data_IF_880668086809
#
_entry.id   IF_880668086809
#
_cell.length_a   1.000
_cell.length_b   1.000
_cell.length_c   1.000
_cell.angle_alpha   90.00
_cell.angle_beta   90.00
_cell.angle_gamma   90.00
#
_symmetry.space_group_name_H-M   'P 1'
#
loop_
_entity.id
_entity.type
_entity.pdbx_description
1 polymer ?
#
# COMPACT_ATOMS: atom_id res chain seq x y z
N UNK A 1 -20.96 29.86 -38.58
CA UNK A 1 -20.12 28.76 -37.94
C UNK A 1 -19.09 28.91 -38.98
N UNK A 2 -19.20 27.95 -40.24
CA UNK A 2 -18.21 28.74 -41.52
C UNK A 2 -17.75 30.05 -41.97
N UNK A 3 -18.67 30.93 -41.98
CA UNK A 3 -18.33 32.28 -41.58
C UNK A 3 -17.26 32.97 -40.80
N UNK A 4 -17.39 32.20 -39.68
CA UNK A 4 -16.58 32.36 -38.49
C UNK A 4 -15.36 31.77 -37.89
N UNK A 5 -15.75 30.42 -38.26
CA UNK A 5 -14.13 29.25 -38.15
C UNK A 5 -13.94 28.53 -39.30
N UNK A 6 -14.25 28.99 -40.44
CA UNK A 6 -13.86 28.35 -42.17
C UNK A 6 -13.50 26.58 -41.46
N UNK A 7 -12.18 26.37 -41.90
CA UNK A 7 -12.36 24.84 -41.95
C UNK A 7 -12.13 24.35 -40.29
N UNK A 8 -11.98 24.69 -39.18
CA UNK A 8 -12.22 24.48 -38.36
C UNK A 8 -13.54 24.25 -37.52
N UNK A 9 -14.90 24.49 -38.44
CA UNK A 9 -16.22 24.38 -38.03
C UNK A 9 -16.39 22.90 -37.73
N UNK A 10 -17.26 22.59 -36.73
CA UNK A 10 -17.86 21.38 -36.53
C UNK A 10 -18.27 20.50 -37.97
N UNK A 11 -18.39 19.52 -38.30
CA UNK A 11 -19.33 18.55 -39.57
C UNK A 11 -20.42 18.95 -39.28
N UNK A 12 -21.45 19.47 -40.33
CA UNK A 12 -23.17 19.46 -40.16
C UNK A 12 -23.71 18.10 -39.32
N UNK A 13 -22.94 16.97 -39.54
CA UNK A 13 -23.20 16.00 -38.43
C UNK A 13 -23.57 15.86 -36.99
N UNK A 14 -22.23 16.54 -36.82
CA UNK A 14 -21.31 16.84 -35.09
C UNK A 14 -22.87 17.82 -34.66
N UNK A 15 -23.34 19.26 -35.35
CA UNK A 15 -23.89 19.92 -34.98
C UNK A 15 -25.46 19.32 -34.79
N UNK A 16 -25.97 18.62 -35.66
CA UNK A 16 -27.60 17.86 -35.38
C UNK A 16 -27.30 16.79 -34.33
N UNK A 17 -26.41 16.32 -34.50
CA UNK A 17 -26.34 15.20 -33.07
C UNK A 17 -26.38 16.43 -31.61
N UNK A 18 -25.60 16.98 -31.28
CA UNK A 18 -25.57 18.37 -29.64
C UNK A 18 -27.11 18.84 -30.53
N UNK A 19 -27.55 19.25 -31.62
CA UNK A 19 -28.77 19.99 -31.43
C UNK A 19 -29.98 18.30 -30.48
N UNK A 20 -29.66 17.71 -30.86
CA UNK A 20 -31.03 16.58 -30.58
C UNK A 20 -30.48 16.05 -28.96
N UNK A 21 -28.96 16.09 -28.42
CA UNK A 21 -29.03 16.18 -27.19
C UNK A 21 -29.28 17.50 -26.70
N UNK A 22 -28.94 18.67 -26.97
CA UNK A 22 -29.96 19.37 -26.34
C UNK A 22 -31.45 19.16 -26.17
N UNK A 23 -32.02 18.89 -26.78
CA UNK A 23 -34.20 19.02 -27.32
C UNK A 23 -33.93 17.61 -26.12
N UNK A 24 -32.85 16.73 -26.09
CA UNK A 24 -33.55 15.71 -25.08
C UNK A 24 -32.84 15.91 -23.76
N UNK A 25 -32.23 17.80 -23.37
CA UNK A 25 -31.98 18.05 -21.65
C UNK A 25 -30.79 18.45 -21.55
N UNK A 26 -29.67 17.58 -22.30
CA UNK A 26 -28.19 17.48 -22.32
C UNK A 26 -28.15 18.83 -21.78
N UNK A 27 -27.44 19.47 -20.58
CA UNK A 27 -27.43 20.70 -20.42
C UNK A 27 -25.60 21.12 -20.69
N UNK A 28 -25.02 19.89 -20.26
CA UNK A 28 -23.18 19.17 -20.37
C UNK A 28 -22.83 19.31 -21.33
N UNK A 29 -21.90 20.48 -22.16
CA UNK A 29 -21.16 20.52 -23.08
C UNK A 29 -19.68 19.34 -22.65
N UNK A 30 -19.41 18.71 -21.81
CA UNK A 30 -18.53 17.85 -21.55
C UNK A 30 -18.76 16.34 -22.37
N UNK A 31 -17.94 15.95 -23.04
CA UNK A 31 -17.69 14.50 -22.86
C UNK A 31 -18.71 13.77 -21.68
N UNK A 32 -19.21 12.88 -21.99
CA UNK A 32 -19.42 11.90 -21.08
C UNK A 32 -18.46 10.75 -21.13
N UNK A 33 -17.98 10.66 -19.29
CA UNK A 33 -17.17 9.25 -19.25
C UNK A 33 -17.78 8.15 -20.58
N UNK A 34 -16.31 8.35 -21.31
CA UNK A 34 -15.87 7.26 -22.38
C UNK A 34 -15.93 5.84 -21.82
N UNK A 35 -16.79 5.27 -22.16
CA UNK A 35 -16.29 3.77 -22.18
C UNK A 35 -15.01 2.93 -22.69
N UNK A 36 -13.43 3.20 -21.97
CA UNK A 36 -12.44 2.61 -22.54
C UNK A 36 -12.50 0.88 -23.38
N UNK A 37 -11.09 0.59 -23.20
CA UNK A 37 -11.00 -1.03 -23.95
C UNK A 37 -10.96 -1.27 -22.21
N UNK A 38 -12.06 -2.49 -21.58
CA UNK A 38 -11.76 -3.08 -20.53
C UNK A 38 -10.48 -2.86 -20.06
N UNK A 39 -10.34 -2.54 -18.72
CA UNK A 39 -9.16 -2.14 -18.04
C UNK A 39 -8.48 -3.44 -17.57
N UNK A 40 -7.77 -3.59 -18.52
CA UNK A 40 -6.60 -4.79 -17.59
C UNK A 40 -7.11 -5.98 -17.01
N UNK A 41 -6.02 -6.75 -16.40
CA UNK A 41 -6.32 -7.73 -15.79
C UNK A 41 -6.59 -7.46 -14.15
N UNK A 42 -6.91 -6.48 -13.90
CA UNK A 42 -7.11 -5.72 -12.47
C UNK A 42 -9.05 -5.96 -12.47
N UNK A 43 -9.44 -7.02 -12.21
CA UNK A 43 -10.50 -7.64 -12.03
C UNK A 43 -10.57 -7.23 -10.20
N UNK A 44 -11.97 -7.43 -10.14
CA UNK A 44 -12.15 -7.55 -8.49
C UNK A 44 -11.79 -8.71 -7.48
N UNK A 45 -12.20 -9.83 -8.41
CA UNK A 45 -11.25 -10.84 -7.93
C UNK A 45 -9.84 -11.54 -7.90
N UNK A 46 -9.39 -10.69 -8.84
CA UNK A 46 -7.88 -10.69 -8.67
C UNK A 46 -7.15 -10.12 -7.30
N UNK A 47 -7.97 -8.90 -7.69
CA UNK A 47 -7.80 -8.29 -6.51
C UNK A 47 -7.68 -8.71 -4.82
N UNK A 48 -8.73 -9.79 -4.96
CA UNK A 48 -8.95 -10.10 -3.65
C UNK A 48 -8.20 -11.23 -3.90
N UNK A 49 -7.91 -11.90 -4.87
CA UNK A 49 -6.55 -13.25 -4.72
C UNK A 49 -5.23 -12.61 -4.21
N UNK A 50 -4.69 -11.44 -4.76
CA UNK A 50 -3.85 -10.82 -4.60
C UNK A 50 -3.91 -10.38 -2.81
N UNK A 51 -5.20 -9.97 -2.42
CA UNK A 51 -5.14 -9.37 -0.95
C UNK A 51 -5.05 -10.86 -0.11
N UNK A 52 -5.71 -11.97 -0.70
CA UNK A 52 -5.59 -13.20 0.41
C UNK A 52 -4.44 -13.87 0.22
N UNK A 53 -3.19 -13.58 -0.90
CA UNK A 53 -1.69 -14.19 -0.72
C UNK A 53 -1.22 -13.20 0.09
N UNK A 54 -1.37 -11.98 0.37
CA UNK A 54 -0.62 -10.98 1.20
C UNK A 54 -0.84 -11.29 2.80
N UNK A 55 -2.49 -11.66 2.73
CA UNK A 55 -2.96 -12.17 4.01
C UNK A 55 -2.29 -13.36 4.84
N UNK A 56 -2.26 -14.32 3.84
CA UNK A 56 -1.13 -15.54 3.64
C UNK A 56 -0.02 -15.38 4.46
N UNK A 57 0.77 -14.74 3.64
CA UNK A 57 2.38 -14.35 3.86
C UNK A 57 2.33 -13.21 3.04
N UNK A 58 2.95 -12.68 4.31
CA UNK A 58 3.33 -11.26 4.00
C UNK A 58 4.52 -10.70 3.11
N UNK A 59 5.56 -12.17 2.81
CA UNK A 59 6.61 -11.86 2.39
C UNK A 59 6.62 -12.22 0.88
N UNK A 60 5.41 -12.73 0.14
CA UNK A 60 5.05 -12.79 -1.80
C UNK A 60 5.49 -11.68 -2.18
N UNK A 61 6.46 -12.44 -3.36
CA UNK A 61 7.18 -12.02 -4.22
C UNK A 61 6.07 -11.43 -5.29
N UNK A 62 6.59 -11.17 -5.94
CA UNK A 62 5.84 -10.30 -7.23
C UNK A 62 5.68 -11.25 -8.31
N UNK A 63 6.72 -12.19 -8.34
CA UNK A 63 6.48 -13.22 -9.02
C UNK A 63 5.59 -14.31 -9.05
N UNK A 64 5.37 -14.66 -7.64
CA UNK A 64 4.38 -15.68 -7.17
C UNK A 64 3.34 -15.29 -7.30
N UNK A 65 2.62 -13.88 -7.03
CA UNK A 65 1.37 -13.48 -7.74
C UNK A 65 1.43 -13.59 -8.89
N UNK A 66 2.36 -13.44 -9.97
CA UNK A 66 2.35 -13.19 -11.30
C UNK A 66 2.19 -15.02 -11.55
N UNK A 67 2.52 -15.84 -11.27
CA UNK A 67 2.60 -16.87 -11.36
C UNK A 67 1.34 -17.35 -10.92
N UNK A 68 0.86 -16.71 -10.13
CA UNK A 68 -0.81 -17.80 -9.81
C UNK A 68 -1.51 -17.01 -10.51
N UNK A 69 -1.97 -15.91 -10.81
CA UNK A 69 -3.26 -15.42 -11.47
C UNK A 69 -2.50 -14.89 -13.37
N UNK A 70 -1.80 -15.40 -13.22
CA UNK A 70 -1.02 -14.94 -15.16
C UNK A 70 -0.81 -13.67 -15.57
N UNK A 71 -0.98 -12.81 -14.49
CA UNK A 71 -1.04 -11.45 -15.10
C UNK A 71 0.46 -10.42 -14.93
N UNK A 72 0.37 -9.85 -16.09
CA UNK A 72 1.30 -8.91 -16.05
C UNK A 72 2.00 -8.12 -14.98
N UNK A 73 2.88 -7.75 -14.74
CA UNK A 73 4.01 -6.87 -13.59
C UNK A 73 3.09 -5.71 -13.48
N UNK A 74 2.44 -5.13 -14.55
CA UNK A 74 2.46 -3.99 -14.65
C UNK A 74 0.81 -3.43 -13.59
N UNK A 75 0.16 -4.56 -13.90
CA UNK A 75 -1.14 -5.02 -13.19
C UNK A 75 -1.25 -5.22 -12.17
N UNK A 76 -0.50 -5.92 -11.32
CA UNK A 76 0.22 -6.27 -10.43
C UNK A 76 0.64 -5.35 -9.29
N UNK A 77 1.58 -4.13 -9.99
CA UNK A 77 1.74 -3.17 -8.93
C UNK A 77 0.65 -2.07 -8.82
N UNK A 78 -0.40 -2.30 -10.12
CA UNK A 78 -1.55 -1.12 -10.18
C UNK A 78 -2.31 -1.99 -8.72
N UNK A 79 -2.58 -3.21 -8.65
CA UNK A 79 -3.85 -4.02 -7.62
C UNK A 79 -2.78 -3.17 -6.67
N UNK A 80 -1.63 -3.89 -6.28
CA UNK A 80 -0.72 -3.57 -5.14
C UNK A 80 -0.91 -2.19 -4.72
N UNK A 81 -0.44 -1.14 -5.38
CA UNK A 81 -0.17 0.20 -4.78
C UNK A 81 -1.75 0.61 -5.00
N UNK A 82 -2.07 1.15 -6.06
CA UNK A 82 -3.75 1.83 -6.00
C UNK A 82 -4.52 1.18 -5.87
N UNK A 83 -4.89 -0.34 -5.60
CA UNK A 83 -6.50 -0.91 -5.34
C UNK A 83 -6.07 -1.74 -3.65
N UNK A 84 -4.96 -1.90 -2.90
CA UNK A 84 -4.70 -2.00 -2.39
C UNK A 84 -3.64 -1.09 -0.98
N UNK A 85 -3.36 -0.42 -2.28
CA UNK A 85 -2.92 0.64 -1.11
C UNK A 85 -1.23 0.03 -0.27
N UNK A 86 -0.97 -1.55 -0.45
CA UNK A 86 0.11 -1.74 0.24
C UNK A 86 1.51 -1.27 -0.02
N UNK A 87 1.95 -1.14 0.92
CA UNK A 87 3.52 -0.61 0.92
C UNK A 87 4.81 -1.54 1.20
N UNK A 88 6.23 -2.31 0.14
CA UNK A 88 6.88 -3.05 0.83
C UNK A 88 7.86 -2.13 2.07
N UNK A 89 7.66 -3.14 3.15
CA UNK A 89 8.61 -2.51 4.45
C UNK A 89 9.87 -3.87 4.45
N UNK A 90 10.78 -3.51 4.66
CA UNK A 90 11.59 -4.16 5.57
C UNK A 90 11.70 -4.94 6.57
N UNK A 91 11.86 -6.57 6.58
CA UNK A 91 11.54 -7.26 8.05
C UNK A 91 12.62 -6.49 9.52
N UNK A 92 12.31 -6.69 10.36
CA UNK A 92 13.31 -6.03 11.27
C UNK A 92 14.00 -7.09 11.94
N UNK A 93 15.60 -6.76 11.80
CA UNK A 93 15.92 -7.96 12.48
C UNK A 93 15.63 -8.55 14.13
N UNK A 94 15.58 -9.54 14.16
CA UNK A 94 15.18 -10.22 15.90
C UNK A 94 16.66 -10.63 16.35
N UNK A 95 16.61 -10.14 17.74
CA UNK A 95 18.00 -10.88 18.13
C UNK A 95 18.36 -12.40 18.47
N UNK A 96 16.67 -12.51 19.03
CA UNK A 96 16.34 -13.61 19.28
C UNK A 96 15.37 -14.76 18.65
N UNK A 97 15.32 -15.50 18.94
CA UNK A 97 13.70 -16.71 18.76
C UNK A 97 13.41 -17.53 20.07
N UNK A 98 12.50 -16.54 20.49
CA UNK A 98 12.41 -16.75 21.94
C UNK A 98 11.01 -18.14 21.81
N UNK A 99 11.63 -18.36 22.58
CA UNK A 99 10.20 -19.69 23.23
C UNK A 99 9.19 -19.28 24.03
N UNK A 100 7.91 -19.54 23.88
CA UNK A 100 6.69 -19.49 25.22
C UNK A 100 6.97 -18.95 26.22
N UNK A 101 7.64 -20.14 26.96
CA UNK A 101 8.29 -19.93 28.27
C UNK A 101 8.89 -18.25 28.52
N UNK A 102 10.09 -18.26 27.77
CA UNK A 102 10.90 -17.24 27.79
C UNK A 102 9.80 -15.85 27.22
N UNK A 103 8.89 -15.65 26.25
CA UNK A 103 7.71 -14.59 26.20
C UNK A 103 7.11 -14.14 27.40
N UNK A 104 7.09 -15.52 28.09
CA UNK A 104 5.71 -15.38 29.04
C UNK A 104 6.42 -14.54 30.57
N UNK A 105 7.69 -14.78 30.80
CA UNK A 105 9.35 -14.47 32.16
C UNK A 105 9.24 -13.22 31.66
N UNK A 106 8.79 -13.04 29.85
CA UNK A 106 9.85 -11.46 30.02
C UNK A 106 8.97 -10.30 30.20
N UNK A 107 7.10 -10.76 30.03
CA UNK A 107 5.97 -10.26 30.47
C UNK A 107 6.00 -9.81 31.63
N UNK A 108 5.92 -11.06 32.07
CA UNK A 108 6.31 -10.88 33.79
C UNK A 108 6.85 -10.01 34.55
N UNK A 109 8.02 -9.62 33.96
CA UNK A 109 9.16 -9.47 34.51
C UNK A 109 8.94 -7.35 34.22
N UNK A 110 8.50 -7.46 32.87
CA UNK A 110 8.00 -5.97 32.51
C UNK A 110 6.86 -5.39 32.87
N UNK A 111 5.60 -6.78 33.43
CA UNK A 111 4.51 -5.91 34.14
C UNK A 111 4.99 -5.65 35.93
N UNK A 112 6.18 -6.41 36.59
CA UNK A 112 6.65 -6.25 38.06
C UNK A 112 7.05 -5.02 37.34
N UNK A 113 8.18 -4.61 36.86
CA UNK A 113 8.76 -3.25 36.64
C UNK A 113 7.75 -2.42 36.65
N UNK A 114 7.08 -2.29 35.97
CA UNK A 114 6.23 -1.24 35.58
C UNK A 114 5.25 -0.72 37.09
N UNK A 115 4.91 -2.00 37.59
CA UNK A 115 4.08 -1.80 38.91
C UNK A 115 5.12 -1.12 40.21
N UNK A 116 6.23 -1.74 39.71
CA UNK A 116 7.57 -1.27 40.81
C UNK A 116 7.92 0.25 40.75
N UNK A 117 7.87 0.68 39.57
CA UNK A 117 7.82 2.54 39.16
C UNK A 117 6.50 2.92 39.13
N UNK A 118 5.32 2.22 39.43
CA UNK A 118 4.11 3.17 39.40
C UNK A 118 4.19 3.54 37.82
N UNK A 119 4.02 2.67 37.26
CA UNK A 119 3.61 2.90 35.79
C UNK A 119 4.56 4.43 35.01
N UNK A 120 5.72 4.35 35.86
CA UNK A 120 6.71 5.73 35.58
C UNK A 120 6.43 6.64 36.18
N UNK A 121 5.92 7.14 37.48
CA UNK A 121 5.39 8.57 37.99
C UNK A 121 6.85 8.05 39.13
N UNK A 122 7.40 7.20 39.34
CA UNK A 122 7.99 6.88 40.52
C UNK A 122 9.65 7.52 40.25
N UNK A 123 10.14 8.15 40.90
CA UNK A 123 11.64 8.53 40.92
C UNK A 123 12.46 7.51 41.14
N UNK A 124 12.00 6.48 41.74
CA UNK A 124 13.13 5.22 42.06
C UNK A 124 13.74 4.95 40.88
N UNK A 125 13.51 5.13 39.61
CA UNK A 125 14.14 4.83 38.75
C UNK A 125 15.65 5.83 38.22
N UNK A 126 15.28 6.59 38.92
CA UNK A 126 16.69 7.45 39.31
C UNK A 126 18.47 6.73 39.98
N UNK A 127 17.46 5.54 40.36
CA UNK A 127 18.27 5.21 41.76
C UNK A 127 19.29 3.48 40.83
N UNK A 128 18.43 3.28 39.51
CA UNK A 128 19.33 2.49 38.79
C UNK A 128 20.70 2.14 38.13
N UNK A 129 21.47 1.75 38.59
CA UNK A 129 22.82 1.45 38.00
C UNK A 129 22.99 -0.02 37.08
N UNK A 130 22.73 0.35 36.18
CA UNK A 130 23.16 -0.77 34.78
C UNK A 130 24.80 -0.38 34.19
N UNK A 131 25.18 -2.10 33.98
CA UNK A 131 26.20 -2.16 33.22
C UNK A 131 26.14 -3.12 31.95
N UNK A 132 26.94 -3.20 31.06
CA UNK A 132 27.30 -3.82 29.74
C UNK A 132 28.12 -3.56 29.32
N UNK A 133 28.49 -4.98 28.22
CA UNK A 133 30.13 -4.97 27.93
C UNK A 133 29.39 -4.72 26.71
N UNK A 134 30.68 -3.97 25.41
CA UNK A 134 30.40 -4.31 24.18
C UNK A 134 32.05 -3.95 23.69
N UNK A 135 31.90 -5.07 22.21
CA UNK A 135 33.32 -5.25 21.92
C UNK A 135 33.64 -4.03 20.32
N UNK A 136 34.94 -3.43 21.09
CA UNK A 136 34.99 -2.05 19.98
C UNK A 136 36.40 -2.66 19.27
N UNK A 137 36.05 -2.68 18.09
CA UNK A 137 37.25 -3.27 16.87
C UNK A 137 37.88 -2.32 17.04
N UNK A 138 39.52 -2.53 16.88
CA UNK A 138 40.69 -1.97 16.64
C UNK A 138 40.80 -1.89 14.99
N UNK A 139 40.70 -0.61 14.24
CA UNK A 139 41.22 -0.46 12.97
C UNK A 139 42.60 -0.58 12.98
N UNK A 140 43.25 -1.51 12.20
CA UNK A 140 44.34 -1.93 11.93
C UNK A 140 44.51 -1.70 10.29
N UNK A 141 45.47 -0.66 9.93
CA UNK A 141 45.10 0.01 8.64
C UNK A 141 46.19 -1.31 7.92
N UNK A 142 46.10 -1.55 6.69
CA UNK A 142 47.06 -2.24 6.00
C UNK A 142 47.53 -1.59 5.63
#
# INVERSE_FOLDING_TARGET
MLSAFGNEAPSKTTIYRWFAEFQRGRVKYSDDPRQGRPKTAVTQDNVDVVRKLIEEDRHVTYREIQATLDIGMSQIQIILHEQLGVKKLFSRWIPHSLCEEQKAARVTWCVRTLERFHAGSSNAVYNIVSDDESWIYAYEPE
#
